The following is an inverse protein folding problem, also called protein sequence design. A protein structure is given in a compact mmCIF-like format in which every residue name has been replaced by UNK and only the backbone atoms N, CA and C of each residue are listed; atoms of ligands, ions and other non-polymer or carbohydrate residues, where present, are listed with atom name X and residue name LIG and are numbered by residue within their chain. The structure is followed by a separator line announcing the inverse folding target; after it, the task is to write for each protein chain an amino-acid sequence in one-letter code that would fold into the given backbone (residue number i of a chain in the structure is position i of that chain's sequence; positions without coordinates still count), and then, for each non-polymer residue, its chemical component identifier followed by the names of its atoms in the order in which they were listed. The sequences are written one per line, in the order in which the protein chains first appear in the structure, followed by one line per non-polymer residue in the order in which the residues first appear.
data_IF_873420750214
#
_entry.id   IF_873420750214
#
_cell.length_a   1.000
_cell.length_b   1.000
_cell.length_c   1.000
_cell.angle_alpha   90.00
_cell.angle_beta   90.00
_cell.angle_gamma   90.00
#
_symmetry.space_group_name_H-M   'P 1'
#
loop_
_entity.id
_entity.type
_entity.pdbx_description
1 polymer ?
#
# COMPACT_ATOMS: atom_id res chain seq x y z
N UNK A 1 30.80 44.05 45.11
CA UNK A 1 30.58 43.51 44.10
C UNK A 1 30.80 41.94 44.54
N UNK A 2 29.82 41.23 44.59
CA UNK A 2 29.09 40.76 43.72
C UNK A 2 27.67 40.60 43.97
N UNK A 3 27.30 40.60 42.24
CA UNK A 3 25.56 40.51 42.08
C UNK A 3 25.04 38.90 42.83
N UNK A 4 23.65 39.07 43.57
CA UNK A 4 23.35 38.09 43.85
C UNK A 4 22.19 37.90 42.73
N UNK A 5 22.12 36.78 42.70
CA UNK A 5 21.23 36.26 41.33
C UNK A 5 19.99 35.84 41.97
N UNK A 6 18.92 36.18 41.56
CA UNK A 6 17.38 35.70 41.91
C UNK A 6 17.25 34.40 41.70
N UNK A 7 16.68 34.08 42.53
CA UNK A 7 15.94 32.56 42.46
C UNK A 7 14.80 32.51 41.92
N UNK A 8 14.49 32.09 40.39
CA UNK A 8 13.17 32.29 39.64
C UNK A 8 12.49 31.02 40.85
N UNK A 9 11.27 31.35 40.95
CA UNK A 9 10.34 30.08 41.87
C UNK A 9 9.59 30.24 40.12
N UNK A 10 9.58 28.51 39.55
CA UNK A 10 8.75 27.84 39.56
C UNK A 10 7.65 27.40 40.23
N UNK A 11 6.19 27.90 40.16
CA UNK A 11 5.32 26.92 40.14
C UNK A 11 4.89 25.93 40.27
N UNK A 12 5.15 24.51 41.00
CA UNK A 12 4.93 23.49 40.56
C UNK A 12 3.14 23.19 40.83
N UNK A 13 2.46 23.49 39.29
CA UNK A 13 1.13 23.05 39.03
C UNK A 13 1.35 21.26 39.22
N UNK A 14 1.19 20.74 40.44
CA UNK A 14 0.69 19.39 40.07
C UNK A 14 -0.58 18.79 38.91
N UNK A 15 -0.37 18.51 37.33
CA UNK A 15 -1.39 18.30 36.95
C UNK A 15 -1.35 16.35 37.31
N UNK A 16 -2.40 16.42 37.81
CA UNK A 16 -2.86 15.47 38.10
C UNK A 16 -3.64 15.33 36.77
N UNK A 17 -2.76 13.79 35.74
CA UNK A 17 -3.20 13.54 34.98
C UNK A 17 -4.16 12.11 35.29
N UNK A 18 -5.28 12.17 35.74
CA UNK A 18 -5.99 11.02 35.44
C UNK A 18 -5.80 10.01 34.40
N UNK A 19 -5.10 9.42 34.92
CA UNK A 19 -4.94 7.73 34.22
C UNK A 19 -6.48 6.92 33.99
N UNK A 20 -7.23 7.60 32.97
CA UNK A 20 -8.27 6.48 32.71
C UNK A 20 -7.74 5.20 31.64
N UNK A 21 -7.59 4.78 32.27
CA UNK A 21 -7.56 2.70 32.11
C UNK A 21 -7.13 3.06 30.71
N UNK A 22 -6.27 2.98 29.50
CA UNK A 22 -5.96 2.85 28.40
C UNK A 22 -6.58 1.26 28.28
N UNK A 23 -7.21 0.96 28.33
CA UNK A 23 -7.48 -0.35 28.15
C UNK A 23 -6.86 -1.23 26.83
N UNK A 24 -5.40 -1.49 26.67
CA UNK A 24 -5.18 -1.73 25.99
C UNK A 24 -5.43 -3.03 25.60
N UNK A 25 -6.59 -2.98 24.73
CA UNK A 25 -7.34 -3.95 23.80
C UNK A 25 -6.02 -4.51 23.06
N UNK A 26 -5.92 -6.19 23.29
CA UNK A 26 -5.20 -7.29 22.47
C UNK A 26 -6.05 -6.87 21.12
N UNK A 27 -4.83 -6.39 20.19
CA UNK A 27 -5.41 -5.91 18.92
C UNK A 27 -5.17 -7.85 18.46
N UNK A 28 -6.09 -8.58 19.05
CA UNK A 28 -6.00 -10.08 18.18
C UNK A 28 -7.20 -10.04 17.36
N UNK A 29 -7.71 -9.33 16.52
CA UNK A 29 -8.38 -8.86 15.69
C UNK A 29 -8.01 -7.89 14.69
N UNK A 30 -7.46 -8.52 13.18
CA UNK A 30 -7.77 -7.18 12.77
C UNK A 30 -8.79 -6.59 11.86
N UNK A 31 -8.14 -4.92 11.96
CA UNK A 31 -9.04 -4.05 11.71
C UNK A 31 -10.11 -4.91 9.94
N UNK A 32 -11.03 -4.62 9.77
CA UNK A 32 -11.35 -5.04 8.60
C UNK A 32 -10.82 -4.23 7.56
N UNK A 33 -11.26 -5.28 6.16
CA UNK A 33 -10.33 -4.01 5.05
C UNK A 33 -11.36 -3.48 4.08
N UNK A 34 -11.73 -2.38 4.75
CA UNK A 34 -12.81 -1.82 3.84
C UNK A 34 -12.58 -0.35 2.49
N UNK A 35 -13.62 -0.03 2.02
CA UNK A 35 -12.99 0.85 0.99
C UNK A 35 -11.89 2.06 1.61
N UNK A 36 -12.45 2.52 2.45
CA UNK A 36 -12.38 3.90 3.50
C UNK A 36 -10.96 3.73 3.54
N UNK A 37 -10.46 1.71 4.70
CA UNK A 37 -9.38 1.73 4.92
C UNK A 37 -8.21 1.59 3.77
N UNK A 38 -8.74 1.27 2.47
CA UNK A 38 -7.81 0.66 1.11
C UNK A 38 -7.10 1.97 1.15
N UNK A 39 -8.03 2.69 0.82
CA UNK A 39 -7.46 4.21 0.24
C UNK A 39 -6.44 4.75 1.13
N UNK A 40 -6.94 4.63 2.71
CA UNK A 40 -5.77 5.18 3.62
C UNK A 40 -4.66 4.21 3.72
N UNK A 41 -4.59 3.20 2.97
CA UNK A 41 -3.23 2.07 2.98
C UNK A 41 -2.58 2.67 1.53
N UNK A 42 -3.54 2.76 0.84
CA UNK A 42 -2.71 2.92 -0.43
C UNK A 42 -1.81 4.41 -0.23
N UNK A 43 -2.64 5.41 0.29
CA UNK A 43 -2.00 7.05 0.34
C UNK A 43 -0.72 6.81 1.24
N UNK A 44 -0.96 6.00 2.31
CA UNK A 44 0.23 5.42 3.39
C UNK A 44 1.41 4.92 2.75
N UNK A 45 1.21 4.15 1.96
CA UNK A 45 1.95 3.22 1.48
C UNK A 45 2.55 3.38 0.24
N UNK A 46 2.37 4.25 -0.97
CA UNK A 46 2.83 5.19 -1.98
C UNK A 46 3.52 5.83 -1.54
N UNK A 47 3.27 6.93 -0.23
CA UNK A 47 4.16 8.03 0.34
C UNK A 47 5.47 7.55 1.06
N UNK A 48 4.87 6.23 1.96
CA UNK A 48 6.34 6.10 2.38
C UNK A 48 7.53 5.24 0.96
N UNK A 49 7.15 4.71 0.45
CA UNK A 49 7.71 3.95 -1.25
C UNK A 49 8.72 5.44 -1.50
N UNK A 50 7.80 6.74 -0.95
CA UNK A 50 8.49 7.95 -1.49
C UNK A 50 8.40 8.60 -2.85
N UNK A 51 6.75 8.71 -3.02
CA UNK A 51 5.88 9.42 -4.12
C UNK A 51 5.12 10.95 -3.59
N UNK A 52 5.58 11.71 -3.71
CA UNK A 52 4.55 12.76 -3.30
C UNK A 52 2.88 12.44 -3.69
N UNK A 53 2.24 12.29 -3.23
CA UNK A 53 0.53 11.86 -3.41
C UNK A 53 -0.27 12.76 -3.05
N UNK A 54 -0.87 13.44 -3.84
CA UNK A 54 -1.88 14.24 -4.46
C UNK A 54 -3.17 14.12 -4.33
N UNK A 55 -4.16 14.77 -4.41
CA UNK A 55 -5.66 14.70 -4.03
C UNK A 55 -6.10 13.44 -4.88
N UNK A 56 -6.64 12.02 -3.85
CA UNK A 56 -7.10 11.30 -4.71
C UNK A 56 -8.69 11.51 -4.96
N UNK A 57 -8.77 10.78 -5.99
CA UNK A 57 -10.42 10.59 -6.36
C UNK A 57 -11.12 9.85 -6.32
N UNK A 58 -11.67 9.20 -6.41
CA UNK A 58 -12.64 8.01 -6.29
C UNK A 58 -13.31 7.70 -7.89
N UNK A 59 -12.72 6.98 -8.56
CA UNK A 59 -13.08 6.93 -9.82
C UNK A 59 -14.44 5.72 -10.31
N UNK A 60 -14.25 4.88 -8.92
CA UNK A 60 -15.24 3.49 -9.39
C UNK A 60 -15.32 2.95 -8.15
N UNK A 61 -16.49 2.72 -7.75
CA UNK A 61 -16.67 1.67 -6.26
C UNK A 61 -18.00 0.50 -6.71
N UNK A 62 -17.88 -0.72 -6.56
CA UNK A 62 -18.48 -1.58 -7.04
C UNK A 62 -18.19 -2.74 -5.75
N UNK A 63 -19.39 -3.32 -5.69
CA UNK A 63 -19.79 -5.10 -5.28
C UNK A 63 -19.24 -6.01 -6.27
N UNK A 64 -18.74 -7.03 -5.69
CA UNK A 64 -17.97 -8.14 -6.20
C UNK A 64 -19.18 -9.30 -6.29
N UNK A 65 -20.19 -9.93 -7.74
CA UNK A 65 -20.96 -10.78 -7.40
C UNK A 65 -19.86 -12.26 -6.98
N UNK A 66 -21.09 -13.32 -7.04
CA UNK A 66 -20.24 -14.68 -6.83
C UNK A 66 -19.60 -15.07 -8.33
N UNK A 67 -18.46 -15.93 -7.98
CA UNK A 67 -18.05 -16.55 -6.76
C UNK A 67 -17.35 -15.56 -5.88
N UNK A 68 -16.63 -14.91 -6.68
CA UNK A 68 -15.48 -13.79 -6.03
C UNK A 68 -15.75 -13.15 -4.62
N UNK A 69 -17.17 -12.28 -4.26
CA UNK A 69 -17.61 -11.64 -2.93
C UNK A 69 -16.89 -10.76 -2.16
N UNK A 70 -17.01 -9.37 -2.45
CA UNK A 70 -16.03 -8.25 -1.99
C UNK A 70 -16.39 -7.24 -2.66
N UNK A 71 -15.25 -6.48 -2.98
CA UNK A 71 -15.45 -5.26 -3.50
C UNK A 71 -14.32 -4.63 -4.78
N UNK A 72 -14.78 -3.75 -5.36
CA UNK A 72 -13.40 -3.44 -6.18
C UNK A 72 -13.40 -1.41 -5.69
N UNK A 73 -12.19 -0.98 -5.67
CA UNK A 73 -12.49 0.36 -5.29
C UNK A 73 -11.03 1.16 -6.81
N UNK A 74 -11.46 1.82 -7.38
CA UNK A 74 -10.69 1.91 -8.33
C UNK A 74 -10.34 3.80 -8.18
N UNK A 75 -9.20 4.29 -7.85
CA UNK A 75 -8.67 5.57 -7.40
C UNK A 75 -7.62 5.98 -8.61
N UNK A 76 -8.50 7.32 -9.15
CA UNK A 76 -7.30 8.17 -9.41
C UNK A 76 -6.37 8.87 -8.84
N UNK A 77 -4.46 8.40 -8.65
CA UNK A 77 -3.90 8.62 -7.50
C UNK A 77 -2.97 9.78 -8.71
N UNK A 78 -2.69 10.86 -8.61
CA UNK A 78 -1.64 11.67 -8.72
C UNK A 78 -0.43 11.61 -7.92
N UNK A 79 0.52 11.22 -8.33
CA UNK A 79 1.69 10.62 -8.18
C UNK A 79 3.13 12.30 -8.86
N UNK A 80 3.91 12.39 -7.79
CA UNK A 80 5.05 12.86 -8.20
C UNK A 80 6.49 12.64 -7.72
N UNK A 81 7.58 12.52 -8.23
CA UNK A 81 8.88 12.47 -7.95
C UNK A 81 10.19 13.13 -8.69
N UNK A 82 10.74 13.89 -8.14
CA UNK A 82 11.93 14.08 -8.48
C UNK A 82 11.83 15.10 -10.15
N UNK A 83 10.40 16.05 -10.00
CA UNK A 83 10.52 16.75 -11.00
C UNK A 83 9.38 16.38 -12.21
N UNK A 84 9.48 14.78 -12.35
CA UNK A 84 8.71 13.97 -13.01
C UNK A 84 6.82 13.61 -11.95
N UNK A 85 6.00 13.24 -12.89
CA UNK A 85 4.62 13.30 -12.71
C UNK A 85 3.80 12.37 -13.31
N UNK A 86 3.06 11.76 -12.74
CA UNK A 86 2.23 10.23 -13.02
C UNK A 86 0.95 10.74 -12.57
N UNK A 87 -0.33 9.97 -13.25
CA UNK A 87 -1.39 9.61 -12.63
C UNK A 87 -1.57 8.32 -12.73
N UNK A 88 -1.62 7.12 -11.64
CA UNK A 88 -2.00 6.21 -11.90
C UNK A 88 -3.28 5.68 -11.69
N UNK A 89 -4.36 4.95 -12.03
CA UNK A 89 -5.03 3.85 -12.34
C UNK A 89 -4.93 3.25 -10.87
N UNK A 90 -5.66 3.43 -9.35
CA UNK A 90 -5.37 2.27 -8.49
C UNK A 90 -6.33 1.77 -8.33
N UNK A 91 -6.49 0.13 -8.92
CA UNK A 91 -7.56 -0.92 -8.57
C UNK A 91 -7.15 -1.42 -7.27
N UNK A 92 -8.31 -1.28 -6.58
CA UNK A 92 -8.36 -1.85 -5.11
C UNK A 92 -8.95 -2.63 -5.02
N UNK A 93 -8.75 -4.22 -4.33
CA UNK A 93 -9.95 -5.47 -4.31
C UNK A 93 -9.64 -6.16 -3.30
N UNK A 94 -11.12 -6.31 -2.86
CA UNK A 94 -10.98 -7.06 -1.80
C UNK A 94 -12.13 -8.39 -2.20
N UNK A 95 -11.51 -9.36 -2.26
CA UNK A 95 -12.16 -10.45 -2.84
C UNK A 95 -11.92 -12.37 -2.06
N UNK A 96 -12.75 -13.41 -1.85
CA UNK A 96 -12.25 -14.29 -1.90
C UNK A 96 -11.75 -14.84 -3.28
N UNK A 97 -10.53 -15.83 -3.13
CA UNK A 97 -10.07 -16.43 -4.56
C UNK A 97 -9.16 -15.29 -5.37
N UNK A 98 -8.07 -16.61 -5.47
CA UNK A 98 -6.62 -15.56 -6.65
C UNK A 98 -7.31 -14.26 -7.74
N UNK A 99 -6.24 -13.37 -7.57
CA UNK A 99 -6.54 -12.46 -8.96
C UNK A 99 -6.08 -12.99 -10.13
N UNK A 100 -6.98 -12.80 -11.13
CA UNK A 100 -6.63 -14.05 -12.46
C UNK A 100 -6.20 -12.73 -13.15
N UNK A 101 -5.76 -13.09 -14.87
CA UNK A 101 -6.03 -12.32 -15.64
C UNK A 101 -6.20 -11.45 -16.32
N UNK A 102 -7.47 -12.07 -16.40
CA UNK A 102 -9.06 -11.08 -16.60
C UNK A 102 -8.86 -9.93 -15.75
N UNK A 103 -8.17 -9.88 -14.66
CA UNK A 103 -8.57 -8.58 -13.56
C UNK A 103 -7.39 -7.46 -14.07
N UNK A 104 -6.05 -8.24 -14.57
CA UNK A 104 -5.19 -7.24 -15.71
C UNK A 104 -5.80 -6.97 -16.44
N UNK A 105 -6.00 -7.20 -17.40
CA UNK A 105 -6.93 -7.03 -18.87
C UNK A 105 -7.32 -5.96 -18.52
N UNK A 106 -8.75 -6.04 -17.69
CA UNK A 106 -9.92 -5.09 -17.22
C UNK A 106 -9.26 -3.57 -17.27
N UNK A 107 -7.83 -3.67 -16.07
CA UNK A 107 -7.47 -2.52 -15.64
C UNK A 107 -6.97 -2.18 -16.89
N UNK A 108 -6.05 -2.73 -17.23
CA UNK A 108 -5.50 -2.20 -18.93
C UNK A 108 -6.34 -1.53 -19.48
N UNK A 109 -7.68 -2.11 -19.78
CA UNK A 109 -8.83 -1.85 -20.95
C UNK A 109 -9.53 -0.10 -20.33
N UNK A 110 -9.42 -0.61 -18.99
CA UNK A 110 -9.87 1.50 -18.83
C UNK A 110 -8.92 2.16 -18.51
N UNK A 111 -7.49 1.99 -18.83
CA UNK A 111 -6.59 2.60 -18.30
C UNK A 111 -7.16 4.23 -19.39
N UNK A 112 -7.18 3.95 -20.90
CA UNK A 112 -7.13 4.81 -21.61
C UNK A 112 -8.64 5.63 -22.09
N UNK A 113 -9.68 5.37 -20.60
CA UNK A 113 -10.85 5.33 -20.32
C UNK A 113 -10.63 6.54 -19.28
N UNK A 114 -9.51 6.80 -18.76
CA UNK A 114 -9.47 7.47 -16.80
C UNK A 114 -8.36 8.50 -17.44
N UNK A 115 -8.28 9.16 -16.67
CA UNK A 115 -6.89 10.37 -16.45
C UNK A 115 -5.93 9.41 -16.07
N UNK A 116 -5.13 8.65 -16.28
CA UNK A 116 -4.53 7.54 -15.47
C UNK A 116 -3.50 7.16 -17.05
N UNK A 117 -1.86 7.37 -16.48
CA UNK A 117 -0.66 6.86 -17.23
C UNK A 117 -0.12 5.86 -16.70
N UNK A 118 -0.42 5.02 -15.79
CA UNK A 118 0.16 3.94 -15.03
C UNK A 118 -1.16 3.51 -14.39
N UNK A 119 -0.68 2.03 -14.27
CA UNK A 119 -2.13 0.91 -13.48
C UNK A 119 -1.21 0.46 -12.20
N UNK A 120 -1.89 0.07 -11.11
CA UNK A 120 -1.43 -0.43 -10.39
C UNK A 120 -2.49 -1.26 -9.75
N UNK A 121 -2.55 -2.20 -9.23
CA UNK A 121 -3.74 -3.51 -8.15
C UNK A 121 -3.25 -4.05 -7.01
N UNK A 122 -3.96 -3.22 -6.34
CA UNK A 122 -4.11 -3.97 -4.59
C UNK A 122 -4.75 -4.90 -4.36
N UNK A 123 -4.59 -5.71 -4.35
CA UNK A 123 -5.17 -7.30 -3.78
C UNK A 123 -5.33 -7.76 -2.11
N UNK A 124 -6.20 -8.13 -1.79
CA UNK A 124 -5.98 -8.82 -0.39
C UNK A 124 -6.03 -10.37 -0.65
N UNK A 125 -6.12 -11.29 -2.14
CA UNK A 125 -6.01 -11.68 -2.40
C UNK A 125 -4.69 -12.56 -2.87
N UNK A 126 -4.29 -14.00 -3.34
CA UNK A 126 -3.26 -13.71 -3.88
C UNK A 126 -3.25 -13.30 -5.43
N UNK A 127 -2.33 -13.85 -6.00
CA UNK A 127 -2.22 -13.61 -7.56
C UNK A 127 -2.31 -14.74 -8.25
N UNK A 128 -3.17 -15.23 -9.66
CA UNK A 128 -2.92 -16.31 -10.44
C UNK A 128 -1.60 -15.58 -11.24
N UNK A 129 -0.53 -17.10 -11.38
CA UNK A 129 0.68 -17.05 -11.93
C UNK A 129 0.37 -16.30 -13.47
N UNK A 130 -0.83 -16.44 -14.34
CA UNK A 130 -1.10 -15.89 -15.28
C UNK A 130 -1.46 -14.50 -15.50
N UNK A 131 -2.07 -13.94 -14.08
CA UNK A 131 -2.16 -12.87 -13.65
C UNK A 131 -0.87 -11.96 -13.76
N UNK A 132 0.08 -12.70 -12.90
CA UNK A 132 1.35 -11.94 -12.88
C UNK A 132 1.79 -12.14 -14.31
N UNK A 133 2.01 -12.90 -15.14
CA UNK A 133 2.60 -12.94 -16.36
C UNK A 133 2.03 -11.67 -17.00
N UNK A 134 0.68 -11.50 -17.04
CA UNK A 134 0.11 -10.34 -17.52
C UNK A 134 0.30 -9.29 -17.46
N UNK A 135 0.53 -9.22 -15.79
CA UNK A 135 0.72 -7.53 -15.28
C UNK A 135 2.00 -7.07 -15.64
N UNK A 136 2.96 -7.95 -16.15
CA UNK A 136 4.46 -7.79 -16.42
C UNK A 136 4.25 -7.27 -18.13
N UNK A 137 3.32 -7.94 -18.75
CA UNK A 137 3.32 -7.95 -19.61
C UNK A 137 2.93 -6.25 -20.73
N UNK A 138 1.77 -6.08 -19.35
CA UNK A 138 1.27 -4.51 -19.33
C UNK A 138 1.47 -3.05 -18.69
N UNK A 139 2.69 -3.41 -17.98
CA UNK A 139 3.19 -2.85 -17.24
C UNK A 139 2.58 -2.01 -16.34
N UNK A 140 1.38 -3.58 -15.68
CA UNK A 140 0.89 -3.23 -14.32
C UNK A 140 2.02 -3.72 -12.99
N UNK A 141 1.88 -2.57 -12.13
CA UNK A 141 2.58 -3.23 -10.54
C UNK A 141 0.99 -3.81 -9.59
N UNK A 142 1.66 -5.13 -9.25
CA UNK A 142 0.61 -6.05 -8.36
C UNK A 142 0.80 -5.71 -7.28
N UNK A 143 0.47 -5.46 -6.12
CA UNK A 143 0.66 -5.53 -4.43
C UNK A 143 -0.49 -6.36 -4.41
N UNK A 144 0.14 -7.01 -3.11
CA UNK A 144 -0.81 -8.04 -2.52
C UNK A 144 -0.87 -7.67 -0.97
N UNK A 145 -1.86 -7.29 -0.31
CA UNK A 145 -1.86 -6.86 0.87
C UNK A 145 -1.86 -7.85 2.18
N UNK A 146 -0.41 -7.79 2.52
CA UNK A 146 -0.87 -9.07 3.57
C UNK A 146 -0.95 -9.00 5.08
N UNK A 147 -1.21 -9.21 5.82
CA UNK A 147 -1.00 -9.05 8.10
C UNK A 147 0.27 -8.89 7.99
N UNK A 148 0.20 -7.53 8.87
CA UNK A 148 1.32 -6.93 9.43
C UNK A 148 2.55 -7.73 10.01
N UNK A 149 2.10 -8.99 10.48
CA UNK A 149 2.90 -9.86 11.32
C UNK A 149 3.06 -10.52 10.42
N UNK A 150 2.46 -11.54 9.63
CA UNK A 150 2.71 -11.84 8.48
C UNK A 150 3.92 -11.28 7.55
N UNK A 151 3.71 -9.88 7.10
CA UNK A 151 4.97 -9.52 6.69
C UNK A 151 6.35 -9.19 7.85
N UNK A 152 5.56 -9.45 8.61
CA UNK A 152 7.01 -8.49 9.87
C UNK A 152 7.65 -9.91 9.82
N UNK A 153 7.36 -11.70 9.86
CA UNK A 153 7.87 -12.63 9.87
C UNK A 153 8.60 -12.95 8.96
N UNK A 154 7.71 -12.47 7.93
CA UNK A 154 8.52 -12.88 6.21
C UNK A 154 9.78 -12.09 6.25
N UNK A 155 9.96 -11.22 6.97
CA UNK A 155 10.84 -9.66 6.63
C UNK A 155 12.53 -10.17 7.04
N UNK A 156 12.51 -10.95 8.10
CA UNK A 156 13.65 -11.27 8.69
C UNK A 156 14.38 -10.29 9.47
N UNK A 157 13.36 -9.26 9.76
CA UNK A 157 13.73 -8.28 10.95
C UNK A 157 13.89 -8.55 12.29
N UNK A 158 13.44 -9.76 12.71
CA UNK A 158 13.09 -10.49 14.05
C UNK A 158 12.79 -11.19 14.41
N UNK A 159 12.59 -11.78 15.15
CA UNK A 159 11.97 -13.32 16.02
C UNK A 159 10.23 -13.14 15.85
N UNK A 160 10.00 -14.27 14.87
CA UNK A 160 8.31 -14.16 14.86
C UNK A 160 7.66 -14.63 16.23
N UNK A 161 6.17 -13.74 16.34
CA UNK A 161 5.48 -13.42 17.87
C UNK A 161 5.95 -12.23 18.90
N UNK A 162 7.18 -11.49 18.28
CA UNK A 162 7.18 -10.25 19.12
C UNK A 162 7.51 -8.84 18.04
N UNK A 163 5.89 -8.68 17.84
CA UNK A 163 5.45 -6.85 17.21
C UNK A 163 5.58 -6.07 17.89
N UNK A 164 6.67 -4.84 17.27
CA UNK A 164 6.51 -3.48 17.66
C UNK A 164 5.17 -3.35 17.52
N UNK A 165 4.40 -2.77 18.66
CA UNK A 165 3.65 -1.29 18.86
C UNK A 165 3.21 -0.80 17.75
N UNK A 166 3.99 -0.29 16.64
CA UNK A 166 3.77 0.51 15.65
C UNK A 166 3.20 -0.26 14.66
N UNK A 167 3.57 -1.46 14.30
CA UNK A 167 2.90 -2.24 13.22
C UNK A 167 2.00 -2.14 13.03
N UNK A 168 1.71 -1.94 11.31
CA UNK A 168 0.51 -1.45 10.67
C UNK A 168 -0.07 -2.80 10.62
N UNK A 169 -1.33 -3.11 10.87
CA UNK A 169 -2.45 -4.16 10.68
C UNK A 169 -2.31 -4.70 9.28
N UNK A 170 -1.91 -3.95 8.23
CA UNK A 170 -1.76 -4.42 6.89
C UNK A 170 -0.38 -3.94 6.18
N UNK A 171 0.55 -4.73 5.00
CA UNK A 171 1.21 -4.06 4.63
C UNK A 171 1.51 -4.92 2.98
N UNK A 172 1.10 -4.01 2.00
CA UNK A 172 1.54 -4.52 0.99
C UNK A 172 3.04 -4.97 0.34
N UNK A 173 2.88 -6.06 -0.28
CA UNK A 173 3.96 -6.72 -0.93
C UNK A 173 4.11 -6.56 -2.56
N UNK A 174 4.96 -6.10 -2.79
CA UNK A 174 5.11 -6.23 -4.47
C UNK A 174 5.31 -7.64 -5.00
N UNK A 175 4.26 -8.25 -5.68
CA UNK A 175 4.40 -9.75 -6.35
C UNK A 175 4.55 -9.38 -7.93
N UNK A 176 5.68 -10.18 -8.22
CA UNK A 176 6.36 -10.26 -9.20
C UNK A 176 6.89 -11.76 -9.58
N UNK A 177 7.14 -11.99 -10.92
CA UNK A 177 7.91 -12.95 -11.10
C UNK A 177 9.83 -13.30 -11.34
N UNK A 178 9.73 -14.06 -10.57
CA UNK A 178 11.51 -13.87 -11.22
C UNK A 178 12.42 -14.66 -11.97
N UNK A 179 13.59 -14.87 -12.01
CA UNK A 179 14.51 -15.52 -13.49
C UNK A 179 13.87 -16.37 -13.88
N UNK A 180 13.18 -17.69 -12.98
CA UNK A 180 12.43 -18.75 -13.13
C UNK A 180 11.21 -18.82 -13.38
N UNK A 181 10.56 -17.69 -13.03
CA UNK A 181 8.99 -17.47 -13.53
C UNK A 181 8.05 -17.58 -12.31
N UNK A 182 8.63 -17.83 -11.48
CA UNK A 182 8.04 -18.07 -9.99
C UNK A 182 7.63 -16.93 -9.24
N UNK A 183 6.45 -16.96 -8.50
CA UNK A 183 6.29 -15.86 -7.47
C UNK A 183 7.12 -15.66 -6.74
N UNK A 184 7.53 -13.78 -6.47
CA UNK A 184 8.12 -13.69 -5.66
C UNK A 184 7.31 -12.19 -5.51
N UNK A 185 6.90 -12.46 -3.66
CA UNK A 185 6.48 -11.24 -2.68
C UNK A 185 7.76 -10.10 -2.26
N UNK A 186 7.93 -8.81 -2.09
CA UNK A 186 8.91 -8.10 -1.92
C UNK A 186 7.86 -7.06 -1.01
N UNK A 187 8.49 -6.81 0.34
CA UNK A 187 7.34 -5.48 1.06
C UNK A 187 8.14 -4.13 0.03
N UNK A 188 7.50 -3.44 0.39
CA UNK A 188 7.31 -1.92 -0.18
C UNK A 188 8.31 -1.51 0.57
N UNK A 189 9.48 -1.22 0.50
CA UNK A 189 10.07 -0.13 1.10
C UNK A 189 9.95 1.35 1.12
N UNK A 190 10.79 1.54 2.74
CA UNK A 190 10.66 3.68 2.11
C UNK A 190 11.48 3.84 1.47
N UNK A 191 11.24 4.72 0.81
CA UNK A 191 12.10 5.61 -0.27
C UNK A 191 12.55 4.75 -1.33
N UNK A 192 11.78 3.74 -1.97
CA UNK A 192 11.79 3.38 -2.78
C UNK A 192 11.30 2.87 -3.88
N UNK A 193 11.05 4.17 -4.95
CA UNK A 193 9.38 4.39 -5.70
C UNK A 193 9.86 3.98 -6.84
N UNK A 194 11.24 3.15 -7.12
CA UNK A 194 11.70 2.06 -8.03
C UNK A 194 11.09 1.00 -8.35
N UNK A 195 10.51 0.44 -6.87
CA UNK A 195 9.88 -0.91 -6.84
C UNK A 195 9.03 -0.98 -7.39
N UNK A 196 7.92 0.30 -8.00
CA UNK A 196 6.95 0.41 -9.44
C UNK A 196 6.96 0.92 -10.02
N UNK A 197 8.13 1.88 -10.34
CA UNK A 197 8.26 2.69 -11.70
C UNK A 197 9.14 1.90 -12.92
N UNK A 198 9.41 0.56 -12.33
CA UNK A 198 10.22 -0.33 -13.26
C UNK A 198 8.95 -1.07 -13.81
N UNK A 199 7.75 -1.35 -13.19
CA UNK A 199 6.55 -2.16 -13.89
C UNK A 199 6.41 -0.98 -15.10
N UNK A 200 6.02 0.34 -14.48
CA UNK A 200 5.93 1.20 -15.67
C UNK A 200 6.87 1.36 -16.71
N UNK A 201 8.15 1.05 -16.63
CA UNK A 201 8.88 1.11 -17.71
C UNK A 201 8.88 0.13 -18.93
N UNK A 202 7.99 -1.58 -18.65
CA UNK A 202 8.94 -2.32 -19.82
C UNK A 202 7.55 -2.24 -20.56
N UNK A 203 6.63 -1.41 -20.87
CA UNK A 203 5.89 -0.65 -22.06
C UNK A 203 6.62 0.28 -22.90
N UNK A 204 7.21 1.17 -22.00
CA UNK A 204 7.74 2.42 -22.95
C UNK A 204 9.01 1.60 -23.99
N UNK A 205 9.78 0.70 -23.51
CA UNK A 205 10.94 0.29 -24.14
C UNK A 205 10.27 -0.43 -25.21
N UNK A 206 9.37 -1.38 -25.34
CA UNK A 206 8.61 -2.02 -26.47
C UNK A 206 7.75 -1.45 -27.50
N UNK A 207 7.64 0.06 -26.86
CA UNK A 207 6.94 0.79 -28.01
C UNK A 207 8.10 2.17 -28.79
N UNK A 208 9.34 2.12 -28.23
CA UNK A 208 10.58 2.74 -28.60
C UNK A 208 11.54 1.61 -29.65
N UNK A 209 11.27 -0.01 -29.53
CA UNK A 209 12.26 -0.45 -30.12
C UNK A 209 11.46 -1.17 -31.56
#
# INVERSE_FOLDING_TARGET
MPRQADAIRFHHHHVVIASQGCRIIPVTELPAVTPEYFEILVVRELRKVGFDVGTVRIHRRSELPEPERGFVLELVVPLARGGETWRALVACRHQTGAVDREVVESVKARLPQVPADAAVVFATADFAADALAAAREAGVAMLRVVDGRTAFDTSGWSTPGHYPAWLPAYLPQLVDRDISGQPRARLLEAGRPDMILDCFQIEKERRHG
#
